data_IF_519714248144
#
_entry.id   IF_519714248144
#
_cell.length_a   1.000
_cell.length_b   1.000
_cell.length_c   1.000
_cell.angle_alpha   90.00
_cell.angle_beta   90.00
_cell.angle_gamma   90.00
#
_symmetry.space_group_name_H-M   'P 1'
#
loop_
_entity.id
_entity.type
_entity.pdbx_description
1 polymer ?
#
# COMPACT_ATOMS: atom_id res chain seq x y z
N UNK A 1 21.46 16.41 -32.17
CA UNK A 1 20.41 17.04 -31.19
C UNK A 1 18.61 16.22 -31.25
N UNK A 2 18.75 15.10 -30.39
CA UNK A 2 17.65 14.65 -30.56
C UNK A 2 16.96 15.88 -30.11
N UNK A 3 15.57 16.00 -30.76
CA UNK A 3 14.61 17.02 -30.81
C UNK A 3 13.33 15.69 -30.14
N UNK A 4 13.52 15.73 -28.66
CA UNK A 4 12.41 14.94 -28.12
C UNK A 4 11.25 15.81 -28.40
N UNK A 5 10.00 15.07 -29.29
CA UNK A 5 9.05 15.99 -29.25
C UNK A 5 7.97 16.23 -27.99
N UNK A 6 8.29 17.81 -28.04
CA UNK A 6 7.23 18.00 -26.44
C UNK A 6 6.17 17.76 -26.27
N UNK A 7 5.55 17.06 -27.32
CA UNK A 7 4.20 16.26 -27.00
C UNK A 7 4.10 15.04 -26.82
N UNK A 8 5.29 14.32 -26.38
CA UNK A 8 5.21 12.90 -25.73
C UNK A 8 5.84 13.05 -24.59
N UNK A 9 6.61 14.27 -23.74
CA UNK A 9 6.82 14.15 -22.50
C UNK A 9 5.43 15.14 -22.15
N UNK A 10 4.91 16.38 -22.78
CA UNK A 10 3.30 15.98 -21.86
C UNK A 10 2.72 14.88 -21.94
N UNK A 11 2.92 14.19 -22.70
CA UNK A 11 1.74 12.82 -22.48
C UNK A 11 1.93 11.76 -21.24
N UNK A 12 3.67 11.78 -21.05
CA UNK A 12 4.14 11.23 -19.82
C UNK A 12 3.37 11.50 -18.98
N UNK A 13 3.72 12.85 -19.04
CA UNK A 13 3.25 13.47 -17.68
C UNK A 13 1.71 13.91 -17.29
N UNK A 14 1.24 13.35 -18.49
CA UNK A 14 -0.32 13.36 -17.92
C UNK A 14 -0.81 12.13 -17.76
N UNK A 15 0.11 10.98 -18.07
CA UNK A 15 -0.71 9.69 -17.71
C UNK A 15 -0.28 8.90 -16.31
N UNK A 16 0.75 10.20 -15.55
CA UNK A 16 1.45 9.27 -14.33
C UNK A 16 0.38 9.36 -12.86
N UNK A 17 -0.73 10.71 -13.01
CA UNK A 17 -1.68 10.06 -12.42
C UNK A 17 -2.55 8.94 -12.22
N UNK A 18 -2.77 8.78 -13.46
CA UNK A 18 -4.19 7.56 -14.11
C UNK A 18 -2.99 6.39 -13.49
N UNK A 19 -2.06 6.31 -14.11
CA UNK A 19 -0.97 5.14 -13.54
C UNK A 19 -1.21 4.85 -12.07
N UNK A 20 -1.13 5.78 -11.25
CA UNK A 20 -0.80 6.22 -9.56
C UNK A 20 -2.30 5.73 -8.88
N UNK A 21 -3.68 5.66 -10.10
CA UNK A 21 -4.79 5.84 -9.49
C UNK A 21 -5.31 3.99 -10.12
N UNK A 22 -4.87 3.78 -11.22
CA UNK A 22 -4.94 2.21 -11.65
C UNK A 22 -3.91 1.20 -11.02
N UNK A 23 -2.81 1.56 -9.74
CA UNK A 23 -1.98 1.06 -9.02
C UNK A 23 -2.94 0.97 -7.58
N UNK A 24 -3.45 2.12 -7.29
CA UNK A 24 -4.14 1.86 -6.27
C UNK A 24 -5.45 1.03 -5.72
N UNK A 25 -6.22 1.41 -7.61
CA UNK A 25 -7.92 0.08 -7.18
C UNK A 25 -7.30 -1.01 -7.49
N UNK A 26 -6.04 -1.62 -8.08
CA UNK A 26 -5.49 -2.93 -8.19
C UNK A 26 -4.56 -3.65 -6.99
N UNK A 27 -4.20 -2.31 -5.95
CA UNK A 27 -3.41 -3.46 -4.69
C UNK A 27 -5.17 -3.81 -4.06
N UNK A 28 -6.44 -2.36 -4.00
CA UNK A 28 -7.36 -2.95 -3.35
C UNK A 28 -7.91 -4.25 -3.43
N UNK A 29 -8.21 -4.06 -5.11
CA UNK A 29 -8.51 -5.67 -5.64
C UNK A 29 -8.10 -6.82 -5.60
N UNK A 30 -6.27 -6.53 -5.16
CA UNK A 30 -5.61 -7.72 -4.90
C UNK A 30 -5.91 -7.91 -3.25
N UNK A 31 -5.65 -7.07 -2.18
CA UNK A 31 -6.35 -7.54 -0.91
C UNK A 31 -7.58 -7.75 -0.98
N UNK A 32 -8.55 -7.57 -1.46
CA UNK A 32 -9.93 -8.15 -1.40
C UNK A 32 -9.83 -9.56 -1.51
N UNK A 33 -9.34 -10.20 -2.93
CA UNK A 33 -9.12 -11.69 -3.34
C UNK A 33 -8.52 -12.08 -2.17
N UNK A 34 -7.40 -11.63 -1.66
CA UNK A 34 -6.45 -12.47 -0.67
C UNK A 34 -7.03 -12.37 0.68
N UNK A 35 -7.66 -11.75 1.00
CA UNK A 35 -8.80 -11.41 2.40
C UNK A 35 -9.60 -12.24 2.01
N UNK A 36 -10.21 -12.90 1.29
CA UNK A 36 -11.08 -14.35 1.27
C UNK A 36 -10.98 -15.18 1.58
N UNK A 37 -9.30 -15.37 1.47
CA UNK A 37 -8.70 -17.13 2.11
C UNK A 37 -7.78 -16.71 2.94
N UNK A 38 -7.96 -14.99 3.56
CA UNK A 38 -6.86 -14.82 5.18
C UNK A 38 -7.64 -15.17 6.64
N UNK A 39 -7.05 -15.68 7.26
CA UNK A 39 -7.40 -15.11 8.45
C UNK A 39 -8.08 -14.06 9.01
N UNK A 40 -9.32 -14.25 10.50
CA UNK A 40 -10.25 -12.54 10.39
C UNK A 40 -9.19 -11.63 10.80
N UNK A 41 -7.85 -11.65 10.97
CA UNK A 41 -6.66 -10.55 11.76
C UNK A 41 -5.94 -10.12 10.00
N UNK A 42 -5.25 -10.98 9.75
CA UNK A 42 -5.11 -10.90 8.55
C UNK A 42 -5.64 -10.30 7.57
N UNK A 43 -6.67 -10.54 7.26
CA UNK A 43 -7.88 -9.68 6.28
C UNK A 43 -7.92 -8.51 6.58
N UNK A 44 -8.23 -8.77 7.90
CA UNK A 44 -8.22 -6.80 8.67
C UNK A 44 -6.71 -5.94 8.28
N UNK A 45 -5.77 -6.83 8.83
CA UNK A 45 -4.22 -5.79 8.56
C UNK A 45 -4.23 -5.56 6.82
N UNK A 46 -4.55 -6.19 6.01
CA UNK A 46 -4.41 -6.18 4.48
C UNK A 46 -5.25 -5.11 3.87
N UNK A 47 -6.73 -5.14 4.43
CA UNK A 47 -7.71 -4.43 3.67
C UNK A 47 -7.32 -3.26 4.48
N UNK A 48 -6.91 -2.90 5.61
CA UNK A 48 -6.48 -1.68 6.46
C UNK A 48 -5.29 -0.99 5.62
N UNK A 49 -3.96 -1.64 5.10
CA UNK A 49 -3.48 -1.00 4.83
C UNK A 49 -3.63 -0.94 3.17
N UNK A 50 -4.05 -2.00 2.62
CA UNK A 50 -4.45 -1.22 0.81
C UNK A 50 -5.71 -0.34 0.71
N UNK A 51 -6.73 -0.09 1.86
CA UNK A 51 -7.36 0.93 2.01
C UNK A 51 -6.50 2.17 1.86
N UNK A 52 -5.58 2.66 2.91
CA UNK A 52 -4.54 3.75 3.05
C UNK A 52 -3.39 3.78 1.89
N UNK A 53 -3.25 2.53 0.82
CA UNK A 53 -2.27 2.81 -0.06
C UNK A 53 -3.40 3.53 -1.39
N UNK A 54 -4.61 2.95 -1.37
CA UNK A 54 -5.29 3.42 -2.54
C UNK A 54 -5.68 4.78 -2.51
N UNK A 55 -6.07 5.35 -0.84
CA UNK A 55 -6.11 6.42 -0.57
C UNK A 55 -4.98 7.60 -1.32
N UNK A 56 -3.60 7.03 -0.78
CA UNK A 56 -2.26 7.85 -0.84
C UNK A 56 -1.92 7.93 -2.38
N UNK A 57 -2.41 6.44 -3.04
CA UNK A 57 -1.51 7.02 -4.89
C UNK A 57 -3.42 6.98 -5.36
N UNK A 58 -4.64 6.95 -5.30
CA UNK A 58 -5.63 7.30 -6.13
C UNK A 58 -6.09 8.46 -5.67
N UNK A 59 -6.19 9.62 -4.43
CA UNK A 59 -6.02 10.68 -4.50
C UNK A 59 -5.10 11.47 -3.95
N UNK A 60 -4.02 11.13 -2.90
CA UNK A 60 -2.86 12.47 -2.21
C UNK A 60 -2.62 12.37 -3.34
N UNK A 61 -1.39 11.85 -3.97
CA UNK A 61 -0.67 11.61 -5.54
C UNK A 61 -0.90 12.24 -6.39
N UNK A 62 -2.14 12.12 -7.42
CA UNK A 62 -3.10 12.81 -7.81
C UNK A 62 -3.21 14.44 -7.70
N UNK A 63 -3.69 14.74 -6.58
CA UNK A 63 -3.81 15.92 -5.99
C UNK A 63 -2.80 16.72 -5.68
N UNK A 64 -1.35 15.90 -5.62
CA UNK A 64 -0.08 16.92 -5.31
C UNK A 64 0.30 16.73 -6.93
N UNK A 65 0.26 15.96 -7.33
CA UNK A 65 0.73 16.24 -8.70
C UNK A 65 -0.17 17.37 -9.98
N UNK A 66 -1.54 17.19 -9.35
CA UNK A 66 -2.77 18.50 -9.96
C UNK A 66 -1.97 19.89 -9.74
N UNK A 67 -1.49 19.74 -9.03
CA UNK A 67 -0.93 21.22 -7.81
C UNK A 67 -2.33 21.90 -7.09
N UNK A 68 -3.14 21.11 -7.41
CA UNK A 68 -4.88 21.54 -6.86
C UNK A 68 -4.13 21.92 -5.26
N UNK A 69 -3.26 21.05 -4.43
CA UNK A 69 -3.20 21.52 -3.21
C UNK A 69 -2.91 22.91 -2.86
N UNK A 70 -2.46 23.61 -3.66
CA UNK A 70 -1.76 25.11 -3.78
C UNK A 70 -3.15 25.81 -4.09
N UNK A 71 -4.26 25.53 -3.97
CA UNK A 71 -5.59 26.13 -4.80
C UNK A 71 -6.85 25.72 -4.06
N UNK A 72 -6.21 24.72 -2.83
CA UNK A 72 -8.17 24.74 -2.28
C UNK A 72 -8.19 25.89 -0.88
N UNK A 73 -6.97 27.03 -0.44
CA UNK A 73 -7.00 27.77 0.63
C UNK A 73 -7.01 29.10 -0.47
N UNK A 74 -8.58 30.16 -0.30
CA UNK A 74 -7.95 31.41 -0.83
C UNK A 74 -7.25 32.49 -0.05
N UNK A 75 -6.33 31.54 1.01
CA UNK A 75 -4.96 32.19 1.20
C UNK A 75 -3.85 31.91 1.38
N UNK A 76 -2.62 32.73 0.45
CA UNK A 76 -1.65 32.74 0.32
C UNK A 76 -0.65 31.32 0.86
N UNK A 77 -0.54 30.30 0.01
CA UNK A 77 0.79 29.43 0.03
C UNK A 77 1.31 28.86 1.55
N UNK A 78 0.51 29.06 2.12
CA UNK A 78 0.96 28.60 3.89
C UNK A 78 1.73 27.26 4.17
N UNK A 79 2.93 27.15 4.36
CA UNK A 79 3.99 26.54 4.72
C UNK A 79 3.71 25.43 5.44
N UNK A 80 2.46 25.48 5.85
CA UNK A 80 1.94 25.00 7.06
C UNK A 80 1.22 23.77 6.49
N UNK A 81 0.06 24.28 5.48
CA UNK A 81 -0.47 23.39 4.34
C UNK A 81 0.20 22.23 3.77
N UNK A 82 1.31 23.25 3.10
CA UNK A 82 2.56 21.45 2.26
C UNK A 82 2.81 20.93 3.16
N UNK A 83 2.92 21.18 4.39
CA UNK A 83 3.63 20.18 4.71
C UNK A 83 2.71 19.17 5.83
N UNK A 84 1.61 19.51 5.66
CA UNK A 84 0.28 18.57 6.23
C UNK A 84 0.21 17.86 5.53
N UNK A 85 -0.05 18.14 4.21
CA UNK A 85 -0.05 17.34 3.00
C UNK A 85 1.18 16.31 2.63
N UNK A 86 2.22 16.36 2.90
CA UNK A 86 3.55 15.75 3.04
C UNK A 86 3.45 14.60 4.06
N UNK A 87 3.09 15.29 5.48
CA UNK A 87 2.84 14.32 6.65
C UNK A 87 1.46 13.06 6.46
N UNK A 88 0.72 13.51 5.64
CA UNK A 88 -0.40 12.93 5.27
C UNK A 88 -0.21 11.81 3.94
N UNK A 89 1.04 12.33 3.14
CA UNK A 89 1.76 11.48 1.94
C UNK A 89 2.18 9.81 2.41
N UNK A 90 3.21 11.01 3.56
CA UNK A 90 4.35 10.24 4.31
C UNK A 90 3.11 8.95 5.00
N UNK A 91 2.56 9.10 5.76
CA UNK A 91 1.93 8.56 7.03
C UNK A 91 1.31 7.39 5.99
N UNK A 92 0.63 7.93 5.10
CA UNK A 92 -0.23 6.55 4.10
C UNK A 92 0.69 5.95 3.22
N UNK A 93 1.49 6.43 2.91
CA UNK A 93 2.15 5.67 1.99
C UNK A 93 3.06 4.51 2.94
N UNK A 94 3.86 4.89 3.54
CA UNK A 94 4.84 4.11 4.99
C UNK A 94 3.62 3.51 5.44
N UNK A 95 2.96 3.78 6.15
CA UNK A 95 2.11 2.98 7.68
C UNK A 95 0.56 2.01 6.52
N UNK A 96 0.29 2.29 5.00
CA UNK A 96 0.16 1.33 4.26
C UNK A 96 0.79 0.54 3.67
N UNK A 97 1.80 0.56 2.99
CA UNK A 97 2.90 -0.48 3.09
C UNK A 97 3.17 -1.40 4.28
N UNK A 98 3.50 -0.82 5.02
CA UNK A 98 3.72 -1.63 7.00
C UNK A 98 2.07 -2.71 7.00
N UNK A 99 1.02 -2.17 6.89
CA UNK A 99 0.32 -2.50 7.65
C UNK A 99 -0.28 -3.94 6.55
N UNK A 100 -0.28 -3.26 5.08
CA UNK A 100 -0.45 -4.30 4.10
C UNK A 100 0.70 -5.65 3.50
N UNK A 101 2.14 -5.26 4.04
CA UNK A 101 3.00 -6.64 4.54
C UNK A 101 2.91 -6.96 5.49
N UNK A 102 2.59 -6.26 6.72
CA UNK A 102 2.25 -7.46 8.14
C UNK A 102 1.16 -8.27 7.80
N UNK A 103 -0.04 -7.55 7.04
CA UNK A 103 -0.94 -8.23 6.69
C UNK A 103 -0.48 -9.70 6.08
N UNK A 104 0.33 -9.88 4.94
CA UNK A 104 0.80 -10.64 4.30
C UNK A 104 1.77 -12.02 5.01
N UNK A 105 2.79 -11.11 6.02
CA UNK A 105 3.29 -12.12 6.20
C UNK A 105 2.22 -12.89 7.47
N UNK A 106 1.55 -11.94 7.90
CA UNK A 106 0.84 -13.14 8.74
C UNK A 106 -0.54 -14.06 8.06
N UNK A 107 -0.63 -13.56 6.70
CA UNK A 107 -1.57 -14.43 6.00
C UNK A 107 -0.56 -15.79 5.55
N UNK A 108 0.25 -15.51 5.18
CA UNK A 108 2.06 -16.09 5.05
C UNK A 108 2.22 -17.48 6.09
N UNK A 109 1.87 -17.26 6.89
CA UNK A 109 1.98 -17.94 8.37
C UNK A 109 3.55 -18.06 8.73
N UNK A 110 4.14 -17.06 8.17
CA UNK A 110 5.87 -16.48 8.20
C UNK A 110 6.12 -16.77 10.01
N UNK A 111 5.28 -16.60 10.80
CA UNK A 111 5.56 -16.72 12.31
C UNK A 111 4.86 -18.20 12.63
N UNK A 112 4.33 -19.04 12.00
CA UNK A 112 4.14 -20.14 12.98
C UNK A 112 5.21 -20.88 12.74
N UNK A 113 5.89 -21.12 14.25
CA UNK A 113 6.40 -22.23 15.11
C UNK A 113 6.61 -23.53 14.58
N UNK A 114 6.95 -24.31 14.14
CA UNK A 114 7.25 -25.71 13.81
C UNK A 114 7.62 -26.11 14.95
N UNK A 115 6.35 -26.20 16.17
CA UNK A 115 6.80 -27.03 17.33
C UNK A 115 6.18 -28.69 17.12
N UNK A 116 5.63 -28.83 15.77
CA UNK A 116 4.88 -30.55 15.88
C UNK A 116 5.81 -31.66 15.57
N UNK A 117 6.93 -31.22 14.87
CA UNK A 117 8.21 -32.46 14.62
C UNK A 117 8.90 -32.93 15.87
N UNK A 118 9.35 -32.15 16.96
CA UNK A 118 9.70 -32.77 18.43
C UNK A 118 8.46 -33.75 19.18
N UNK A 119 7.40 -33.94 19.08
CA UNK A 119 6.75 -34.42 19.93
C UNK A 119 6.59 -35.38 19.76
N UNK A 120 6.33 -36.08 18.10
CA UNK A 120 5.88 -37.27 17.22
C UNK A 120 7.46 -38.27 17.52
N UNK A 121 8.57 -37.52 17.55
CA UNK A 121 9.69 -38.63 17.25
C UNK A 121 10.07 -39.17 19.41
N UNK A 122 9.34 -38.88 20.26
CA UNK A 122 9.77 -39.34 21.72
C UNK A 122 8.56 -40.85 22.24
N UNK A 123 7.45 -40.94 21.56
CA UNK A 123 6.32 -41.27 21.69
C UNK A 123 6.33 -42.87 20.49
N UNK A 124 8.08 -43.75 20.81
CA UNK A 124 8.19 -44.86 20.89
C UNK A 124 8.58 -45.38 21.78
N UNK A 125 8.00 -46.31 22.54
CA UNK A 125 7.84 -47.32 23.58
C UNK A 125 8.62 -48.40 22.68
N UNK A 126 9.72 -49.08 22.58
CA UNK A 126 10.04 -50.13 21.83
C UNK A 126 10.27 -50.84 23.22
N UNK A 127 9.04 -51.58 24.15
CA UNK A 127 8.84 -52.56 24.40
C UNK A 127 8.29 -53.61 23.49
N UNK A 128 9.96 -54.25 23.25
CA UNK A 128 9.89 -55.96 23.05
C UNK A 128 10.66 -56.28 21.80
#
# INVERSE_FOLDING_TARGET
>A
MQTGSPLLLASIESVRPVYLIVMGVSLLLFAWRLSRSASRWAARLMMAGAILLSMGYALVMPMYEAGKIQYLGSHHGDTSSALAWHVVKLVSMNAGWLLFGWGLAVHAHLFSNDRKVAHSATLLPTTR
#
